data_IF_453008544773
#
_entry.id   IF_453008544773
#
_cell.length_a   1.000
_cell.length_b   1.000
_cell.length_c   1.000
_cell.angle_alpha   90.00
_cell.angle_beta   90.00
_cell.angle_gamma   90.00
#
_symmetry.space_group_name_H-M   'P 1'
#
loop_
_entity.id
_entity.type
_entity.pdbx_description
1 polymer ?
#
# COMPACT_ATOMS: atom_id res chain seq x y z
N UNK A 1 -8.69 -23.98 -3.36
CA UNK A 1 -8.07 -23.53 -2.54
C UNK A 1 -7.48 -21.94 -3.74
N UNK A 2 -7.74 -21.34 -2.92
CA UNK A 2 -7.10 -19.98 -4.11
C UNK A 2 -5.65 -19.65 -3.55
N UNK A 3 -5.35 -19.42 -4.95
CA UNK A 3 -3.66 -19.35 -4.93
C UNK A 3 -3.02 -18.02 -4.86
N UNK A 4 -1.69 -17.77 -5.12
CA UNK A 4 -1.29 -16.23 -5.12
C UNK A 4 -1.52 -15.21 -6.65
N UNK A 5 -1.99 -16.33 -7.40
CA UNK A 5 -2.20 -15.67 -8.52
C UNK A 5 -3.65 -15.41 -8.63
N UNK A 6 -4.49 -15.58 -8.12
CA UNK A 6 -6.21 -15.82 -7.70
C UNK A 6 -5.88 -14.29 -7.07
N UNK A 7 -4.78 -14.09 -5.96
CA UNK A 7 -4.84 -12.96 -4.99
C UNK A 7 -4.36 -11.80 -5.51
N UNK A 8 -3.54 -11.84 -6.43
CA UNK A 8 -2.68 -11.06 -7.62
C UNK A 8 -3.58 -10.39 -8.49
N UNK A 9 -4.57 -11.11 -9.11
CA UNK A 9 -5.38 -10.92 -9.82
C UNK A 9 -6.53 -9.41 -9.45
N UNK A 10 -6.92 -9.94 -7.82
CA UNK A 10 -7.94 -9.03 -7.40
C UNK A 10 -7.25 -7.58 -7.19
N UNK A 11 -5.65 -7.48 -6.56
CA UNK A 11 -4.87 -6.52 -6.56
C UNK A 11 -4.80 -5.55 -7.55
N UNK A 12 -4.41 -6.62 -8.96
CA UNK A 12 -4.70 -5.84 -9.90
C UNK A 12 -5.32 -5.50 -10.81
N UNK A 13 -6.55 -6.30 -11.26
CA UNK A 13 -7.71 -6.05 -12.19
C UNK A 13 -8.17 -4.82 -12.46
N UNK A 14 -8.92 -4.02 -11.75
CA UNK A 14 -8.96 -2.68 -10.94
C UNK A 14 -7.92 -1.77 -12.48
N UNK A 15 -6.00 -2.00 -11.77
CA UNK A 15 -5.70 -1.24 -12.57
C UNK A 15 -5.38 -1.42 -13.94
N UNK A 16 -5.69 -3.11 -14.24
CA UNK A 16 -5.78 -3.42 -16.00
C UNK A 16 -6.53 -2.86 -16.08
N UNK A 17 -7.78 -2.85 -16.19
CA UNK A 17 -8.98 -2.02 -16.92
C UNK A 17 -9.08 -0.92 -17.40
N UNK A 18 -8.13 -0.07 -16.73
CA UNK A 18 -8.10 1.41 -17.19
C UNK A 18 -6.37 1.59 -17.44
N UNK A 19 -5.56 0.80 -17.58
CA UNK A 19 -3.61 1.01 -17.74
C UNK A 19 -3.56 1.81 -19.25
N UNK A 20 -4.37 1.35 -20.15
CA UNK A 20 -4.35 1.85 -21.39
C UNK A 20 -4.46 3.02 -21.50
N UNK A 21 -5.26 3.68 -21.05
CA UNK A 21 -5.99 5.22 -20.79
C UNK A 21 -5.30 5.97 -19.87
N UNK A 22 -4.42 5.51 -19.26
CA UNK A 22 -3.66 6.19 -17.95
C UNK A 22 -2.50 7.02 -18.88
N UNK A 23 -2.90 7.70 -19.83
CA UNK A 23 -2.26 9.34 -20.29
C UNK A 23 -2.22 10.52 -19.29
N UNK A 24 -0.97 10.70 -19.14
CA UNK A 24 -1.01 11.78 -18.03
C UNK A 24 -0.73 11.79 -16.67
N UNK A 25 -0.45 13.17 -15.66
CA UNK A 25 0.15 13.46 -14.44
C UNK A 25 -1.21 12.00 -13.35
N UNK A 26 -0.61 11.59 -12.72
CA UNK A 26 -1.46 10.29 -11.93
C UNK A 26 -2.64 11.58 -11.24
N UNK A 27 -2.01 12.72 -10.53
CA UNK A 27 -2.73 13.53 -9.71
C UNK A 27 -4.48 13.99 -10.19
N UNK A 28 -4.71 13.71 -11.68
CA UNK A 28 -6.14 13.83 -12.08
C UNK A 28 -6.84 12.50 -12.45
N UNK A 29 -6.45 11.18 -12.06
CA UNK A 29 -6.67 9.63 -12.16
C UNK A 29 -6.54 9.29 -11.15
N UNK A 30 -6.40 9.99 -9.65
CA UNK A 30 -6.83 9.32 -8.49
C UNK A 30 -7.24 9.80 -7.66
N UNK A 31 -8.35 9.23 -7.85
CA UNK A 31 -9.49 9.31 -6.59
C UNK A 31 -8.96 8.34 -5.67
N UNK A 32 -9.24 8.84 -4.23
CA UNK A 32 -8.60 8.11 -2.76
C UNK A 32 -10.38 7.69 -2.84
N UNK A 33 -11.07 8.17 -3.04
CA UNK A 33 -12.65 7.71 -2.60
C UNK A 33 -13.14 6.28 -2.92
N UNK A 34 -12.89 5.75 -4.11
CA UNK A 34 -12.47 4.20 -3.89
C UNK A 34 -11.74 3.11 -3.24
N UNK A 35 -10.64 3.94 -2.39
CA UNK A 35 -10.05 2.97 -1.95
C UNK A 35 -10.70 3.19 -0.31
N UNK A 36 -11.07 4.45 -0.12
CA UNK A 36 -11.69 5.10 1.11
C UNK A 36 -13.13 4.33 1.26
N UNK A 37 -13.73 4.11 0.34
CA UNK A 37 -15.01 3.03 0.79
C UNK A 37 -14.66 1.42 0.41
N UNK A 38 -13.36 0.84 0.14
CA UNK A 38 -13.22 -0.12 0.37
C UNK A 38 -12.94 -0.66 2.12
N UNK A 39 -12.11 0.44 2.60
CA UNK A 39 -11.41 0.57 4.13
C UNK A 39 -13.00 0.56 4.75
N UNK A 40 -14.15 1.46 4.41
CA UNK A 40 -15.47 1.56 5.02
C UNK A 40 -16.30 0.24 5.04
N UNK A 41 -16.20 -0.52 3.51
CA UNK A 41 -17.08 -1.82 3.74
C UNK A 41 -16.31 -2.86 4.23
N UNK A 42 -15.47 -3.14 4.31
CA UNK A 42 -14.71 -4.63 4.70
C UNK A 42 -14.64 -3.53 6.22
N UNK A 43 -14.67 -2.39 7.18
CA UNK A 43 -14.55 -2.43 8.60
C UNK A 43 -13.32 -2.00 9.11
N UNK A 44 -12.26 -2.06 8.14
CA UNK A 44 -11.12 -1.46 8.19
C UNK A 44 -11.04 0.26 9.05
N UNK A 45 -10.74 0.09 10.56
CA UNK A 45 -10.64 1.50 10.82
C UNK A 45 -9.52 2.20 9.91
N UNK A 46 -9.45 3.65 10.11
CA UNK A 46 -8.44 4.65 9.23
C UNK A 46 -7.37 4.86 10.73
N UNK A 47 -7.34 4.57 11.62
CA UNK A 47 -6.61 5.20 13.04
C UNK A 47 -6.94 4.01 13.75
N UNK A 48 -6.22 4.20 14.80
CA UNK A 48 -6.25 3.35 15.93
C UNK A 48 -4.98 2.61 16.07
N UNK A 49 -4.16 2.52 14.90
CA UNK A 49 -2.73 2.32 15.15
C UNK A 49 -1.99 3.24 15.26
N UNK A 50 -0.47 3.51 16.17
CA UNK A 50 0.10 4.56 15.52
C UNK A 50 0.61 4.51 14.32
N UNK A 51 1.03 5.95 13.81
CA UNK A 51 1.34 5.33 12.35
C UNK A 51 2.33 6.84 11.91
N UNK A 52 3.59 6.40 11.45
CA UNK A 52 4.73 6.72 10.81
C UNK A 52 4.73 6.49 9.33
N UNK A 53 4.26 7.66 8.99
CA UNK A 53 4.74 7.44 7.47
C UNK A 53 5.63 8.49 6.53
N UNK A 54 6.44 7.65 5.56
CA UNK A 54 7.75 8.46 4.94
C UNK A 54 7.44 8.63 3.71
N UNK A 55 7.79 9.66 3.44
CA UNK A 55 7.36 10.00 1.80
C UNK A 55 9.37 10.95 1.01
N UNK A 56 9.29 11.26 -0.01
CA UNK A 56 10.35 12.13 -0.85
C UNK A 56 10.58 11.17 -1.73
N UNK A 57 11.29 11.84 -2.44
CA UNK A 57 11.84 10.90 -3.56
C UNK A 57 12.95 9.85 -3.72
N UNK A 58 14.04 9.89 -2.85
CA UNK A 58 14.71 8.68 -2.65
C UNK A 58 15.02 8.44 -0.98
N UNK A 59 15.36 7.43 -1.14
CA UNK A 59 15.63 6.80 0.68
C UNK A 59 14.52 6.13 1.31
N UNK A 60 13.51 6.74 0.49
CA UNK A 60 12.06 5.96 1.64
C UNK A 60 11.87 4.67 1.98
N UNK A 61 12.04 3.89 1.14
CA UNK A 61 12.34 2.64 1.38
C UNK A 61 13.57 1.81 2.68
N UNK A 62 14.51 2.63 2.81
CA UNK A 62 15.99 2.51 3.19
C UNK A 62 15.22 3.16 4.72
N UNK A 63 14.96 4.29 4.36
CA UNK A 63 14.38 5.13 5.88
C UNK A 63 13.15 4.07 6.49
N UNK A 64 12.04 3.50 6.00
CA UNK A 64 11.15 2.99 6.29
C UNK A 64 11.69 1.55 6.84
N UNK A 65 12.22 0.46 6.30
CA UNK A 65 13.54 -0.13 7.20
C UNK A 65 13.95 0.08 8.30
N UNK A 66 14.76 1.00 8.45
CA UNK A 66 15.93 1.21 9.34
C UNK A 66 14.82 1.91 10.54
N UNK A 67 13.68 2.73 10.37
CA UNK A 67 12.71 2.94 11.00
C UNK A 67 12.28 2.24 12.28
N UNK A 68 11.51 0.83 11.34
CA UNK A 68 11.02 -0.80 11.56
C UNK A 68 11.76 -1.32 12.34
N UNK A 69 13.03 -1.15 11.77
CA UNK A 69 14.62 -1.81 13.08
C UNK A 69 14.58 -1.27 14.09
N UNK A 70 14.57 -0.12 14.06
CA UNK A 70 14.95 0.44 15.51
C UNK A 70 13.34 0.19 16.27
N UNK A 71 12.16 0.82 15.49
CA UNK A 71 10.95 0.32 16.70
C UNK A 71 10.96 -0.86 17.15
N UNK A 72 11.24 -2.12 16.45
CA UNK A 72 11.76 -3.31 17.15
C UNK A 72 12.88 -3.69 17.90
N UNK A 73 13.33 -2.96 18.08
CA UNK A 73 14.40 -3.04 19.06
C UNK A 73 14.16 -2.93 20.21
N UNK A 74 13.37 -1.48 20.52
CA UNK A 74 12.28 -0.89 21.46
C UNK A 74 11.47 -1.48 21.98
N UNK A 75 10.76 -2.62 21.47
CA UNK A 75 10.51 -3.64 22.21
C UNK A 75 8.47 -3.68 21.40
N UNK A 76 8.56 -2.66 20.21
CA UNK A 76 6.92 -2.79 19.42
C UNK A 76 7.36 -3.91 18.63
N UNK A 77 5.73 -4.09 18.44
CA UNK A 77 5.35 -5.08 17.28
C UNK A 77 4.93 -4.57 16.23
N UNK A 78 6.41 -4.23 14.35
CA UNK A 78 6.02 -3.26 14.15
C UNK A 78 5.13 -3.61 13.09
N UNK A 79 4.03 -3.12 11.96
CA UNK A 79 4.23 -3.05 10.55
C UNK A 79 4.15 -2.02 9.82
N UNK A 80 4.86 -3.24 9.03
CA UNK A 80 5.41 -2.30 7.86
C UNK A 80 5.12 -2.21 6.20
N UNK A 81 4.75 -1.54 5.73
CA UNK A 81 4.66 -1.62 4.52
C UNK A 81 5.23 -0.73 3.18
N UNK A 82 6.19 -1.14 2.27
CA UNK A 82 7.17 -0.87 1.58
C UNK A 82 6.48 -0.90 0.04
N UNK A 83 7.04 -0.66 -0.72
CA UNK A 83 7.32 -0.45 -2.54
C UNK A 83 8.58 0.36 -2.93
N UNK A 84 8.89 -0.48 -4.07
CA UNK A 84 8.31 -1.60 -4.76
C UNK A 84 9.08 -2.84 -3.53
N UNK A 85 8.87 -4.48 -3.76
CA UNK A 85 9.42 -5.59 -3.38
C UNK A 85 10.43 -5.96 -4.42
N UNK A 86 11.72 -6.86 -3.77
CA UNK A 86 12.87 -6.92 -4.45
C UNK A 86 12.97 -8.03 -5.00
N UNK A 87 12.19 -9.57 -4.51
CA UNK A 87 11.97 -10.30 -4.87
C UNK A 87 10.84 -11.09 -5.05
N UNK A 88 10.16 -10.91 -3.75
CA UNK A 88 8.86 -11.65 -3.67
C UNK A 88 7.72 -9.94 -3.47
N UNK A 89 6.61 -10.44 -3.70
CA UNK A 89 5.23 -9.54 -3.83
C UNK A 89 5.43 -9.41 -2.37
N UNK A 90 4.80 -10.56 -1.98
CA UNK A 90 4.48 -10.32 -0.05
C UNK A 90 5.32 -9.55 0.88
N UNK A 91 6.52 -9.11 0.63
CA UNK A 91 8.01 -8.20 1.20
C UNK A 91 7.01 -6.91 1.59
N UNK A 92 6.45 -6.32 0.27
CA UNK A 92 5.86 -5.57 0.37
C UNK A 92 4.81 -4.96 2.28
N UNK A 93 4.31 -6.33 3.01
CA UNK A 93 3.81 -6.64 3.92
C UNK A 93 4.54 -7.14 4.82
N UNK A 94 5.56 -6.72 6.04
CA UNK A 94 6.16 -7.26 7.28
C UNK A 94 5.66 -6.91 8.47
N UNK A 95 5.40 -7.78 9.27
CA UNK A 95 5.95 -7.55 10.46
C UNK A 95 6.96 -8.36 11.13
N UNK A 96 7.72 -7.07 12.25
CA UNK A 96 8.60 -7.16 13.07
C UNK A 96 9.80 -8.02 11.56
N UNK A 97 10.11 -6.73 10.88
CA UNK A 97 11.13 -7.24 9.60
C UNK A 97 11.08 -8.66 8.38
N UNK A 98 9.68 -9.56 9.00
CA UNK A 98 9.87 -10.52 8.52
C UNK A 98 8.64 -10.42 7.49
N UNK A 99 8.61 -10.66 6.13
CA UNK A 99 7.13 -10.77 5.01
C UNK A 99 6.35 -11.63 5.47
N UNK A 100 5.18 -11.55 5.49
CA UNK A 100 3.92 -12.22 5.94
C UNK A 100 4.04 -13.57 5.43
N UNK A 101 3.16 -14.73 6.07
CA UNK A 101 2.80 -15.88 5.84
C UNK A 101 2.58 -15.67 4.40
N UNK A 102 2.75 -16.43 2.91
CA UNK A 102 1.90 -16.16 1.69
C UNK A 102 0.55 -16.98 1.95
N UNK A 103 -0.42 -18.07 2.69
CA UNK A 103 -1.31 -18.27 3.48
C UNK A 103 -2.16 -16.97 3.74
N UNK A 104 -1.38 -15.73 4.61
CA UNK A 104 -2.16 -14.75 5.43
C UNK A 104 -2.40 -13.63 3.96
N UNK A 105 -1.42 -13.44 2.82
CA UNK A 105 -1.13 -12.77 2.19
C UNK A 105 -2.60 -12.82 1.31
N UNK A 106 -2.61 -14.14 1.09
CA UNK A 106 -3.71 -14.93 0.29
C UNK A 106 -5.04 -14.36 0.98
N UNK A 107 -4.91 -14.75 1.99
CA UNK A 107 -6.55 -14.76 2.79
C UNK A 107 -6.98 -13.70 2.83
N UNK A 108 -5.80 -12.56 3.26
CA UNK A 108 -6.41 -10.61 3.48
C UNK A 108 -6.23 -10.16 2.20
N UNK A 109 -6.36 -10.63 0.56
CA UNK A 109 -6.65 -10.33 -0.23
C UNK A 109 -7.91 -10.61 -0.93
N UNK A 110 -8.03 -12.14 -0.50
CA UNK A 110 -9.82 -12.94 -0.86
C UNK A 110 -10.82 -12.09 -0.17
N UNK A 111 -10.66 -12.33 1.17
CA UNK A 111 -11.26 -11.67 2.31
C UNK A 111 -11.83 -10.06 1.80
N UNK A 112 -10.88 -9.46 0.85
CA UNK A 112 -11.68 -8.03 0.28
C UNK A 112 -12.28 -8.27 -0.84
N UNK A 113 -11.74 -9.38 -2.39
CA UNK A 113 -12.49 -9.61 -3.22
C UNK A 113 -13.56 -8.74 -3.90
N UNK A 114 -14.65 -9.84 -2.73
CA UNK A 114 -16.20 -9.08 -3.01
C UNK A 114 -16.14 -7.42 -2.91
N UNK A 115 -15.83 -6.67 -1.89
CA UNK A 115 -15.52 -5.57 -1.68
C UNK A 115 -15.16 -4.85 -3.09
N UNK A 116 -13.98 -5.06 -3.20
CA UNK A 116 -12.86 -4.62 -4.03
C UNK A 116 -13.98 -4.85 -5.43
N UNK A 117 -14.34 -5.87 -5.83
CA UNK A 117 -15.10 -5.73 -7.36
C UNK A 117 -16.08 -5.66 -7.19
N UNK A 118 -17.22 -4.79 -6.21
CA UNK A 118 -18.01 -3.80 -6.23
C UNK A 118 -18.09 -2.61 -5.86
N UNK A 119 -17.07 -2.23 -5.21
CA UNK A 119 -16.57 -0.56 -5.50
C UNK A 119 -16.21 -0.33 -6.82
N UNK A 120 -15.22 -1.06 -7.61
CA UNK A 120 -14.92 -1.05 -8.71
C UNK A 120 -15.59 -1.04 -9.95
N UNK A 121 -16.72 -1.42 -9.86
CA UNK A 121 -18.19 -1.38 -10.58
C UNK A 121 -18.58 -0.10 -10.81
N UNK A 122 -18.76 0.41 -9.23
CA UNK A 122 -19.33 1.75 -9.40
C UNK A 122 -18.70 3.15 -9.38
N UNK A 123 -17.37 2.63 -10.21
CA UNK A 123 -16.16 3.70 -10.18
C UNK A 123 -16.23 4.25 -12.09
N UNK A 124 -17.52 5.16 -12.12
CA UNK A 124 -17.33 5.88 -13.55
C UNK A 124 -16.03 6.64 -14.44
N UNK A 125 -14.79 6.78 -13.36
CA UNK A 125 -13.73 7.04 -13.74
C UNK A 125 -12.60 6.34 -12.48
N UNK A 126 -11.62 6.39 -13.18
CA UNK A 126 -10.25 5.93 -12.39
C UNK A 126 -10.39 4.58 -12.20
N UNK A 127 -9.53 3.84 -11.01
CA UNK A 127 -9.44 3.01 -10.25
C UNK A 127 -9.10 2.54 -9.47
N UNK A 128 -9.23 1.05 -8.83
CA UNK A 128 -8.62 1.24 -7.31
C UNK A 128 -7.06 0.85 -7.50
N UNK A 129 -6.53 1.51 -6.63
CA UNK A 129 -4.66 1.34 -6.89
C UNK A 129 -4.11 -0.09 -6.43
N UNK A 130 -3.49 -0.94 -6.77
CA UNK A 130 -3.11 -1.53 -6.45
C UNK A 130 -2.38 -1.82 -4.80
N UNK A 131 -1.88 -0.49 -4.79
CA UNK A 131 -1.19 0.12 -3.40
C UNK A 131 -2.66 0.00 -2.50
N UNK A 132 -3.31 0.53 -1.95
CA UNK A 132 -4.60 1.05 -1.73
C UNK A 132 -5.21 -0.63 -1.18
N UNK A 133 -5.16 -1.72 -2.40
CA UNK A 133 -5.90 -2.33 -1.71
C UNK A 133 -4.66 -3.49 -0.89
N UNK A 134 -3.51 -3.31 -0.94
CA UNK A 134 -2.49 -4.19 -0.57
C UNK A 134 -2.69 -3.79 1.10
N UNK A 135 -2.73 -2.02 1.07
CA UNK A 135 -2.62 -1.37 2.12
C UNK A 135 -3.77 -1.93 3.23
N UNK A 136 -5.05 -1.98 2.55
CA UNK A 136 -6.56 -2.30 3.07
C UNK A 136 -6.07 -4.13 3.83
N UNK A 137 -5.21 -4.90 3.36
CA UNK A 137 -4.75 -6.16 3.05
C UNK A 137 -4.09 -6.06 4.45
N UNK A 138 -3.00 -5.25 4.34
CA UNK A 138 -1.87 -5.04 5.40
C UNK A 138 -2.37 -4.66 6.73
N UNK A 139 -3.50 -3.73 6.92
CA UNK A 139 -3.91 -3.25 7.97
C UNK A 139 -5.10 -4.16 8.91
N UNK A 140 -5.87 -5.48 7.90
CA UNK A 140 -6.45 -5.87 8.57
C UNK A 140 -5.41 -7.30 8.95
N UNK A 141 -4.62 -7.53 8.22
CA UNK A 141 -3.26 -8.58 9.14
C UNK A 141 -2.51 -7.94 10.07
N UNK A 142 -2.11 -6.74 10.39
CA UNK A 142 -1.46 -6.09 11.11
C UNK A 142 -2.68 -6.14 12.53
N UNK A 143 -3.80 -5.70 12.63
CA UNK A 143 -4.73 -5.96 13.52
C UNK A 143 -4.92 -7.06 14.25
N UNK A 144 -4.88 -8.02 13.43
CA UNK A 144 -5.07 -9.78 13.79
C UNK A 144 -4.03 -9.98 14.47
N UNK A 145 -2.52 -9.22 14.24
CA UNK A 145 -1.77 -9.89 14.70
C UNK A 145 -1.18 -8.82 15.77
N UNK A 146 -2.33 -7.99 16.12
CA UNK A 146 -1.81 -6.69 17.84
C UNK A 146 0.01 -6.25 17.39
N UNK A 147 -0.52 -5.61 15.92
CA UNK A 147 0.83 -4.70 15.64
C UNK A 147 0.64 -3.25 16.32
N UNK A 148 1.78 -3.01 17.01
CA UNK A 148 1.66 -1.41 17.87
C UNK A 148 2.07 -0.30 17.27
N UNK A 149 2.88 -0.57 15.88
CA UNK A 149 2.80 0.61 15.68
C UNK A 149 3.03 0.39 14.23
N UNK A 150 2.70 1.27 13.16
CA UNK A 150 2.26 1.62 11.56
C UNK A 150 3.80 2.04 10.88
N UNK A 151 4.88 1.62 10.64
CA UNK A 151 5.62 2.67 9.71
C UNK A 151 5.32 1.84 7.88
N UNK A 152 4.83 3.45 7.05
CA UNK A 152 4.09 3.19 5.62
C UNK A 152 4.65 4.52 4.53
N UNK A 153 5.23 3.38 3.35
CA UNK A 153 6.27 4.04 2.40
C UNK A 153 5.12 4.73 1.66
N UNK A 154 5.35 6.26 1.54
CA UNK A 154 3.95 6.70 0.89
C UNK A 154 4.68 5.95 -0.78
N UNK A 155 4.27 5.67 -1.88
CA UNK A 155 4.38 5.25 -3.18
C UNK A 155 4.96 6.47 -4.29
N UNK A 156 4.11 7.49 -4.15
CA UNK A 156 4.03 8.65 -4.82
C UNK A 156 3.65 9.50 -4.07
N UNK A 157 4.49 10.59 -3.64
CA UNK A 157 4.03 11.98 -2.79
C UNK A 157 3.87 11.38 -1.80
N UNK A 158 2.96 12.51 -1.18
CA UNK A 158 2.06 12.55 -0.08
C UNK A 158 0.77 12.81 -0.13
N UNK A 159 -0.06 13.52 -0.66
CA UNK A 159 -1.14 13.87 -0.83
C UNK A 159 -2.44 12.91 -1.56
N UNK A 160 -2.03 12.81 -2.35
CA UNK A 160 -2.59 11.57 -3.32
C UNK A 160 -2.39 10.33 -3.40
N UNK A 161 -1.33 9.67 -2.20
CA UNK A 161 -1.11 8.05 -2.33
C UNK A 161 -2.08 7.81 -1.34
N UNK A 162 -2.19 6.04 -1.23
CA UNK A 162 -3.36 5.65 -0.44
C UNK A 162 -2.97 5.42 0.72
N UNK A 163 -1.57 5.83 1.52
CA UNK A 163 -1.34 5.92 3.03
C UNK A 163 -2.05 7.09 2.83
N UNK A 164 -2.14 8.28 2.76
CA UNK A 164 -2.72 9.57 2.93
C UNK A 164 -4.10 9.70 3.49
N UNK A 165 -5.09 8.42 3.38
CA UNK A 165 -6.10 8.46 3.83
C UNK A 165 -6.36 8.03 5.36
N UNK A 166 -4.89 7.45 5.65
CA UNK A 166 -4.66 7.15 7.45
C UNK A 166 -4.25 8.23 8.26
N UNK A 167 -4.69 8.39 9.18
CA UNK A 167 -4.24 9.23 10.53
C UNK A 167 -3.24 8.74 10.54
N UNK A 168 -1.66 9.58 10.57
CA UNK A 168 -0.32 9.41 11.01
C UNK A 168 0.14 10.52 12.28
N UNK A 169 0.56 9.94 12.65
CA UNK A 169 1.22 10.50 14.04
C UNK A 169 2.53 11.40 13.76
N UNK A 170 3.21 10.61 12.73
CA UNK A 170 4.45 11.34 12.28
C UNK A 170 4.75 11.28 11.00
N UNK A 171 5.22 12.32 10.41
CA UNK A 171 5.80 12.15 8.83
C UNK A 171 6.63 12.35 8.79
N UNK A 172 7.59 11.53 7.67
CA UNK A 172 9.17 11.32 7.69
C UNK A 172 9.39 12.33 5.94
N UNK A 173 9.90 13.31 5.91
CA UNK A 173 10.69 13.44 4.77
C UNK A 173 11.93 13.29 4.27
N UNK A 174 11.82 12.38 3.27
CA UNK A 174 12.86 11.84 2.56
C UNK A 174 13.73 12.90 2.17
N UNK A 175 14.90 13.02 0.82
CA UNK A 175 15.24 14.13 0.34
C UNK A 175 14.22 14.33 -0.91
N UNK A 176 14.15 15.24 -1.50
CA UNK A 176 12.70 15.64 -2.21
C UNK A 176 14.18 16.10 -4.02
N UNK A 177 13.84 15.34 -4.64
CA UNK A 177 14.60 15.94 -5.96
C UNK A 177 13.69 16.45 -6.55
N UNK A 178 14.06 17.71 -8.02
CA UNK A 178 13.36 18.27 -9.24
C UNK A 178 13.63 16.97 -10.10
N UNK A 179 12.19 16.46 -10.29
CA UNK A 179 12.16 15.49 -11.41
C UNK A 179 12.20 15.84 -13.02
N UNK A 180 12.78 16.92 -13.10
CA UNK A 180 12.68 17.00 -14.60
C UNK A 180 13.05 15.79 -15.39
N UNK A 181 14.00 14.61 -14.84
CA UNK A 181 14.69 13.74 -15.56
C UNK A 181 14.04 12.34 -15.05
N UNK A 182 13.80 12.26 -14.06
CA UNK A 182 13.54 10.61 -13.12
C UNK A 182 12.22 9.60 -13.98
N UNK A 183 11.14 10.90 -14.85
CA UNK A 183 9.64 10.17 -15.09
C UNK A 183 10.32 8.75 -16.11
N UNK A 184 11.51 8.88 -16.60
CA UNK A 184 11.87 7.88 -17.94
C UNK A 184 12.90 6.43 -16.53
N UNK A 185 13.14 6.68 -15.91
CA UNK A 185 13.10 5.79 -15.16
C UNK A 185 11.87 5.05 -14.38
N UNK A 186 10.83 5.22 -14.33
CA UNK A 186 9.73 4.55 -13.81
C UNK A 186 8.89 3.35 -15.23
N UNK A 187 9.72 3.06 -15.92
CA UNK A 187 9.27 1.98 -16.51
C UNK A 187 8.68 1.06 -16.09
N UNK A 188 7.09 0.62 -16.76
CA UNK A 188 6.17 -0.08 -16.54
C UNK A 188 6.69 -1.81 -16.19
N UNK A 189 8.26 -1.69 -16.70
CA UNK A 189 9.02 -3.09 -16.98
C UNK A 189 9.24 -4.01 -16.02
N UNK A 190 9.14 -4.00 -14.87
CA UNK A 190 9.52 -4.20 -13.38
C UNK A 190 8.03 -4.99 -12.98
N UNK A 191 7.76 -5.91 -13.68
CA UNK A 191 6.43 -7.28 -12.82
C UNK A 191 7.56 -8.22 -12.30
#
# INVERSE_FOLDING_TARGET
MFTLNDSLKVVFDSYYRVKEQLHGYDSDLRDLTGIRRVFELAGIPLNGIPTITITGSKGKGSTSLLCSAFLEEMGYRVGLVTSPHLVEFRERIRINGAAIPESDFIARIMELETIVHSVDATLEHGYLSPTGILLAAALNQFRRQGVDVLVLEAGRGGRFDDVSILQNQVSCLTPIRSEEHTSELQSPNTI
#
